data_IF_979186120236
#
_entry.id   IF_979186120236
#
_cell.length_a   1.000
_cell.length_b   1.000
_cell.length_c   1.000
_cell.angle_alpha   90.00
_cell.angle_beta   90.00
_cell.angle_gamma   90.00
#
_symmetry.space_group_name_H-M   'P 1'
#
loop_
_entity.id
_entity.type
_entity.pdbx_description
1 polymer ?
#
# COMPACT_ATOMS: atom_id res chain seq x y z
N UNK A 1 -26.38 13.85 23.63
CA UNK A 1 -25.56 12.61 23.52
C UNK A 1 -24.35 12.65 23.53
N UNK A 2 -23.55 12.08 24.61
CA UNK A 2 -22.09 12.46 24.19
C UNK A 2 -22.05 11.53 22.80
N UNK A 3 -20.90 12.21 22.08
CA UNK A 3 -19.94 10.87 20.82
C UNK A 3 -19.39 9.66 21.15
N UNK A 4 -19.94 9.10 21.52
CA UNK A 4 -19.37 7.14 21.65
C UNK A 4 -18.07 7.42 20.87
N UNK A 5 -17.12 7.23 21.78
CA UNK A 5 -15.62 7.05 20.66
C UNK A 5 -15.79 6.12 19.98
N UNK A 6 -15.35 5.86 18.85
CA UNK A 6 -15.64 4.91 18.10
C UNK A 6 -13.85 4.47 17.26
N UNK A 7 -13.76 3.16 16.98
CA UNK A 7 -12.40 2.57 16.20
C UNK A 7 -13.06 2.60 14.77
N UNK A 8 -12.44 3.36 13.90
CA UNK A 8 -12.70 3.86 12.60
C UNK A 8 -12.05 2.53 12.08
N UNK A 9 -12.50 1.60 11.00
CA UNK A 9 -11.97 1.12 10.24
C UNK A 9 -12.74 1.34 8.63
N UNK A 10 -11.17 2.05 7.74
CA UNK A 10 -11.55 2.11 6.71
C UNK A 10 -11.19 1.02 5.57
N UNK A 11 -12.04 0.97 4.90
CA UNK A 11 -11.65 0.01 3.74
C UNK A 11 -11.59 0.33 2.14
N UNK A 12 -10.27 0.17 2.08
CA UNK A 12 -9.69 0.50 0.19
C UNK A 12 -10.59 -0.51 -0.21
N UNK A 13 -11.68 -0.50 -0.94
CA UNK A 13 -13.01 -0.85 -1.75
C UNK A 13 -12.27 -1.42 -3.04
N UNK A 14 -11.43 -0.81 -3.59
CA UNK A 14 -10.30 -1.30 -4.78
C UNK A 14 -9.35 -2.13 -4.78
N UNK A 15 -8.52 -2.26 -3.63
CA UNK A 15 -7.56 -3.64 -3.10
C UNK A 15 -8.78 -4.47 -2.88
N UNK A 16 -9.99 -4.48 -1.87
CA UNK A 16 -10.43 -5.54 -1.20
C UNK A 16 -11.62 -6.21 -2.94
N UNK A 17 -11.70 -5.46 -3.63
CA UNK A 17 -12.97 -6.14 -4.54
C UNK A 17 -12.12 -6.53 -5.78
N UNK A 18 -10.56 -5.73 -6.08
CA UNK A 18 -10.22 -6.27 -7.42
C UNK A 18 -8.84 -7.04 -7.30
N UNK A 19 -8.61 -7.93 -6.08
CA UNK A 19 -7.25 -8.71 -5.86
C UNK A 19 -6.73 -9.59 -6.85
N UNK A 20 -7.73 -10.58 -7.82
CA UNK A 20 -7.20 -11.78 -8.82
C UNK A 20 -6.79 -10.62 -9.58
N UNK A 21 -8.22 -10.08 -11.04
CA UNK A 21 -8.32 -10.14 -12.21
C UNK A 21 -8.16 -8.69 -12.80
N UNK A 22 -8.48 -7.52 -11.72
CA UNK A 22 -8.52 -6.27 -11.67
C UNK A 22 -10.43 -6.06 -12.32
N UNK A 23 -10.78 -6.89 -12.02
CA UNK A 23 -12.09 -6.46 -12.36
C UNK A 23 -12.64 -6.58 -10.58
N UNK A 24 -13.74 -5.91 -10.22
CA UNK A 24 -14.06 -5.20 -9.37
C UNK A 24 -15.05 -6.89 -8.55
N UNK A 25 -14.94 -7.68 -7.68
CA UNK A 25 -16.00 -8.66 -7.15
C UNK A 25 -16.48 -7.86 -5.68
N UNK A 26 -17.61 -7.33 -5.90
CA UNK A 26 -18.41 -6.83 -5.07
C UNK A 26 -18.76 -7.52 -3.74
N UNK A 27 -19.17 -9.09 -4.34
CA UNK A 27 -19.19 -10.22 -2.74
C UNK A 27 -18.56 -10.20 -2.00
N UNK A 28 -17.31 -9.90 -2.27
CA UNK A 28 -15.39 -9.84 -1.41
C UNK A 28 -15.61 -8.65 -0.22
N UNK A 29 -15.94 -7.38 -1.72
CA UNK A 29 -16.15 -6.16 -0.52
C UNK A 29 -17.19 -6.20 0.53
N UNK A 30 -18.61 -6.90 0.43
CA UNK A 30 -19.02 -7.28 0.87
C UNK A 30 -19.23 -7.99 2.28
N UNK A 31 -18.60 -9.12 2.03
CA UNK A 31 -17.97 -9.97 2.73
C UNK A 31 -17.33 -9.13 4.22
N UNK A 32 -16.05 -8.21 3.79
CA UNK A 32 -15.18 -7.53 4.52
C UNK A 32 -15.66 -6.52 5.03
N UNK A 33 -16.76 -5.53 4.87
CA UNK A 33 -17.77 -5.13 5.44
C UNK A 33 -18.35 -5.89 6.11
N UNK A 34 -19.18 -7.06 6.05
CA UNK A 34 -19.79 -7.54 7.31
C UNK A 34 -18.66 -8.04 8.41
N UNK A 35 -17.90 -8.62 8.04
CA UNK A 35 -16.63 -9.02 9.03
C UNK A 35 -16.55 -8.10 10.60
N UNK A 36 -16.31 -6.70 9.47
CA UNK A 36 -15.74 -5.28 11.01
C UNK A 36 -16.85 -5.01 11.21
N UNK A 37 -18.31 -5.11 10.72
CA UNK A 37 -19.84 -4.68 10.98
C UNK A 37 -19.76 -5.37 12.22
N UNK A 38 -20.33 -6.88 12.08
CA UNK A 38 -19.92 -8.06 12.67
C UNK A 38 -19.51 -7.94 14.47
N UNK A 39 -18.26 -7.24 14.33
CA UNK A 39 -17.58 -7.43 15.67
C UNK A 39 -18.03 -6.48 16.39
N UNK A 40 -18.99 -7.29 17.31
CA UNK A 40 -19.62 -6.94 19.15
C UNK A 40 -18.30 -5.91 19.86
N UNK A 41 -18.37 -4.69 20.48
CA UNK A 41 -17.34 -4.47 21.41
C UNK A 41 -17.19 -5.20 22.40
N UNK A 42 -16.59 -5.95 22.90
CA UNK A 42 -16.20 -6.66 24.57
C UNK A 42 -16.40 -6.10 25.08
N UNK A 43 -16.79 -6.47 26.49
CA UNK A 43 -16.68 -5.11 27.68
C UNK A 43 -15.70 -4.62 27.87
N UNK A 44 -15.12 -3.22 27.50
CA UNK A 44 -14.63 -2.16 27.75
C UNK A 44 -13.45 -1.84 26.39
N UNK A 45 -14.35 -2.20 25.25
CA UNK A 45 -13.74 -1.76 23.79
C UNK A 45 -14.19 -1.47 22.70
N UNK A 46 -13.88 -0.05 22.35
CA UNK A 46 -14.86 0.32 21.35
C UNK A 46 -15.34 0.19 20.24
N UNK A 47 -16.46 0.52 20.08
CA UNK A 47 -17.61 0.28 18.88
C UNK A 47 -16.72 0.42 17.53
N UNK A 48 -16.58 -0.41 16.66
CA UNK A 48 -16.04 -0.71 15.13
C UNK A 48 -16.62 0.38 14.13
N UNK A 49 -16.29 1.30 13.93
CA UNK A 49 -17.75 1.80 12.48
C UNK A 49 -16.21 1.93 11.62
N UNK A 50 -17.24 0.52 10.32
CA UNK A 50 -16.45 0.50 9.75
C UNK A 50 -17.25 1.15 8.08
N UNK A 51 -16.10 1.82 7.00
CA UNK A 51 -16.78 2.50 6.16
C UNK A 51 -15.52 1.82 4.58
N UNK A 52 -15.94 1.44 3.78
CA UNK A 52 -15.67 1.42 2.57
C UNK A 52 -15.40 2.93 1.71
N UNK A 53 -14.10 2.86 0.93
CA UNK A 53 -14.51 4.15 -0.27
C UNK A 53 -14.02 3.32 -1.35
N UNK A 54 -14.67 3.66 -2.30
CA UNK A 54 -14.83 2.72 -4.01
C UNK A 54 -14.78 4.20 -5.24
N UNK A 55 -14.37 3.56 -6.21
CA UNK A 55 -14.37 4.33 -6.98
C UNK A 55 -15.90 4.55 -7.81
N UNK A 56 -16.32 5.65 -7.92
CA UNK A 56 -17.56 6.14 -8.87
C UNK A 56 -17.75 5.84 -9.72
N UNK A 57 -17.00 4.98 -10.54
CA UNK A 57 -16.94 4.74 -12.11
C UNK A 57 -17.35 3.35 -12.12
N UNK A 58 -17.54 2.36 -10.86
CA UNK A 58 -17.94 1.31 -10.41
C UNK A 58 -19.92 0.94 -11.00
N UNK A 59 -20.26 2.19 -10.44
CA UNK A 59 -21.71 2.34 -10.45
C UNK A 59 -22.37 3.38 -11.70
N UNK A 60 -21.17 3.69 -12.58
CA UNK A 60 -21.32 4.04 -14.35
C UNK A 60 -21.22 3.19 -15.15
N UNK A 61 -21.20 2.10 -14.87
CA UNK A 61 -20.82 1.13 -16.35
C UNK A 61 -21.99 0.49 -15.68
N UNK A 62 -23.20 1.08 -16.38
CA UNK A 62 -24.34 0.41 -16.44
C UNK A 62 -24.34 -0.95 -17.29
N UNK A 63 -24.66 -2.27 -16.81
CA UNK A 63 -24.73 -3.18 -17.71
C UNK A 63 -25.47 -3.18 -18.71
N UNK A 64 -24.81 -3.84 -19.84
CA UNK A 64 -25.54 -3.95 -21.49
C UNK A 64 -26.38 -4.85 -21.40
N UNK A 65 -28.07 -4.70 -21.24
CA UNK A 65 -28.83 -6.28 -21.80
C UNK A 65 -28.49 -6.65 -22.96
N UNK A 66 -27.94 -7.59 -23.07
CA UNK A 66 -28.14 -8.47 -24.78
C UNK A 66 -26.61 -8.26 -25.32
N UNK A 67 -25.29 -7.79 -24.59
CA UNK A 67 -24.13 -8.03 -25.81
C UNK A 67 -23.49 -9.66 -24.88
N UNK A 68 -23.79 -10.60 -25.64
CA UNK A 68 -23.10 -11.98 -26.21
C UNK A 68 -21.33 -12.25 -26.99
N UNK A 69 -21.30 -10.91 -26.62
CA UNK A 69 -20.01 -10.20 -27.95
C UNK A 69 -18.70 -10.31 -26.87
N UNK A 70 -17.80 -10.60 -26.81
CA UNK A 70 -16.34 -10.28 -26.33
C UNK A 70 -15.83 -8.75 -26.17
N UNK A 71 -16.60 -7.61 -25.99
CA UNK A 71 -16.37 -6.17 -26.20
C UNK A 71 -15.82 -5.87 -24.37
N UNK A 72 -14.94 -5.85 -24.39
CA UNK A 72 -13.26 -5.39 -23.31
C UNK A 72 -14.12 -4.17 -22.86
N UNK A 73 -14.25 -3.98 -21.42
CA UNK A 73 -14.47 -2.82 -20.36
C UNK A 73 -15.48 -2.13 -20.12
N UNK A 74 -15.28 -3.13 -18.63
CA UNK A 74 -15.88 -2.45 -17.08
C UNK A 74 -17.62 -2.54 -16.89
N UNK A 75 -18.37 -3.30 -17.43
CA UNK A 75 -19.57 -3.53 -16.94
C UNK A 75 -19.14 -4.42 -15.95
N UNK A 76 -20.13 -4.21 -15.17
CA UNK A 76 -20.03 -4.87 -13.46
C UNK A 76 -21.31 -5.85 -13.85
N UNK A 77 -21.06 -7.25 -13.18
CA UNK A 77 -22.45 -8.18 -13.18
C UNK A 77 -23.40 -7.16 -12.77
N UNK A 78 -24.66 -7.69 -13.11
CA UNK A 78 -25.92 -6.96 -12.94
C UNK A 78 -26.08 -7.34 -11.77
N UNK A 79 -25.74 -8.42 -10.96
CA UNK A 79 -26.13 -8.70 -9.38
C UNK A 79 -24.94 -7.94 -7.78
N UNK A 80 -23.35 -7.79 -8.65
CA UNK A 80 -22.79 -7.31 -8.60
C UNK A 80 -23.01 -5.13 -7.95
N UNK A 81 -23.59 -5.13 -9.13
CA UNK A 81 -23.91 -3.74 -9.19
C UNK A 81 -25.37 -3.74 -8.21
N UNK A 82 -26.11 -4.33 -8.38
CA UNK A 82 -27.28 -3.73 -7.38
C UNK A 82 -26.49 -4.22 -5.80
N UNK A 83 -25.92 -5.30 -5.37
CA UNK A 83 -25.48 -5.00 -4.47
C UNK A 83 -24.20 -4.12 -3.65
N UNK A 84 -23.63 -3.18 -4.77
CA UNK A 84 -22.58 -2.35 -4.99
C UNK A 84 -23.53 -0.95 -4.10
N UNK A 85 -24.85 -1.06 -4.82
CA UNK A 85 -25.79 0.20 -5.45
C UNK A 85 -26.68 0.67 -3.39
N UNK A 86 -27.17 -1.15 -2.89
CA UNK A 86 -27.36 -1.18 -1.79
C UNK A 86 -26.35 -1.12 -0.69
N UNK A 87 -24.69 -1.18 -1.14
CA UNK A 87 -23.96 -0.89 0.10
C UNK A 87 -24.20 0.58 -0.02
N UNK A 88 -23.66 1.25 -0.92
CA UNK A 88 -23.76 2.83 -1.23
C UNK A 88 -25.21 3.60 -0.39
N UNK A 89 -26.48 2.77 -0.87
CA UNK A 89 -27.39 3.29 -0.09
C UNK A 89 -27.69 3.32 1.50
N UNK A 90 -26.62 2.42 2.07
CA UNK A 90 -26.52 2.22 3.59
C UNK A 90 -25.09 2.34 3.90
N UNK A 91 -24.76 3.73 3.48
CA UNK A 91 -23.34 4.61 3.84
C UNK A 91 -22.56 3.46 4.39
N UNK A 92 -22.37 2.51 4.26
CA UNK A 92 -21.25 1.27 4.30
C UNK A 92 -20.74 1.42 2.56
N UNK A 93 -20.29 2.05 1.47
CA UNK A 93 -19.43 2.55 0.61
C UNK A 93 -20.32 3.41 0.55
N UNK A 94 -18.92 4.41 0.27
CA UNK A 94 -18.68 5.71 -0.25
C UNK A 94 -18.24 6.08 -1.10
N UNK A 95 -18.71 6.43 -2.43
CA UNK A 95 -17.94 6.55 -3.83
C UNK A 95 -16.87 7.96 -3.98
N UNK A 96 -15.92 7.40 -4.14
CA UNK A 96 -14.90 9.10 -4.03
C UNK A 96 -15.41 9.60 -5.73
N UNK A 97 -15.10 10.73 -5.60
CA UNK A 97 -15.89 12.10 -7.09
C UNK A 97 -14.83 10.75 -8.06
N UNK A 98 -15.54 11.34 -9.72
CA UNK A 98 -14.89 10.86 -10.60
C UNK A 98 -13.45 11.28 -10.62
N UNK A 99 -12.43 10.62 -11.47
CA UNK A 99 -10.96 10.88 -11.85
C UNK A 99 -10.49 11.29 -10.54
N UNK A 100 -10.90 10.82 -9.51
CA UNK A 100 -10.07 11.07 -8.26
C UNK A 100 -9.41 10.29 -7.88
N UNK A 101 -8.09 9.65 -6.99
CA UNK A 101 -7.82 8.26 -6.78
C UNK A 101 -8.20 8.34 -5.64
N UNK A 102 -8.91 7.19 -5.36
CA UNK A 102 -9.46 6.41 -3.73
C UNK A 102 -7.90 6.74 -2.81
N UNK A 103 -7.03 6.25 -2.89
CA UNK A 103 -6.21 6.67 -1.73
C UNK A 103 -5.88 7.33 -1.56
N UNK A 104 -6.17 9.13 -2.02
CA UNK A 104 -6.65 10.05 -1.08
C UNK A 104 -7.71 10.10 0.16
N UNK A 105 -8.72 9.29 -0.59
CA UNK A 105 -9.63 9.60 0.74
C UNK A 105 -9.28 8.74 1.64
N UNK A 106 -9.30 7.46 1.42
CA UNK A 106 -8.95 6.39 2.56
C UNK A 106 -7.65 6.47 3.05
N UNK A 107 -6.49 6.79 2.98
CA UNK A 107 -5.75 7.62 3.96
C UNK A 107 -6.49 8.54 4.86
N UNK A 108 -6.69 9.74 3.79
CA UNK A 108 -7.29 11.30 4.78
C UNK A 108 -7.74 10.92 5.73
N UNK A 109 -8.89 9.96 5.63
CA UNK A 109 -9.89 9.16 6.19
C UNK A 109 -9.46 8.81 7.92
N UNK A 110 -8.78 7.78 7.29
CA UNK A 110 -8.24 6.77 8.52
C UNK A 110 -6.98 8.03 9.23
N UNK A 111 -6.83 8.63 8.55
CA UNK A 111 -5.22 9.85 9.53
C UNK A 111 -6.03 10.74 10.47
N UNK A 112 -7.46 11.30 9.55
CA UNK A 112 -8.37 11.89 10.38
C UNK A 112 -8.60 11.66 11.62
N UNK A 113 -9.62 10.20 11.49
CA UNK A 113 -9.97 9.66 13.12
C UNK A 113 -8.76 8.74 13.79
N UNK A 114 -8.18 8.77 13.56
CA UNK A 114 -6.64 7.82 14.07
C UNK A 114 -6.77 6.17 13.46
N UNK A 115 -7.87 6.04 12.87
CA UNK A 115 -8.32 4.31 12.30
C UNK A 115 -7.22 3.74 11.22
N UNK A 116 -7.53 2.85 11.46
CA UNK A 116 -7.26 1.28 10.59
C UNK A 116 -7.52 1.34 8.74
N UNK A 117 -6.91 0.88 8.07
CA UNK A 117 -6.83 0.79 7.03
C UNK A 117 -6.72 -0.47 6.52
N UNK A 118 -8.17 -1.18 5.79
CA UNK A 118 -8.06 -2.23 5.59
C UNK A 118 -7.51 -2.32 3.87
N UNK A 119 -6.08 -3.03 3.36
CA UNK A 119 -5.87 -2.71 2.16
C UNK A 119 -4.41 -3.84 2.48
N UNK A 120 -3.88 -4.11 0.70
CA UNK A 120 -2.48 -5.17 0.87
C UNK A 120 -1.73 -4.04 0.16
N UNK A 121 -2.22 -3.00 0.22
CA UNK A 121 -1.02 -1.42 -0.95
C UNK A 121 -0.71 -1.28 0.36
N UNK A 122 0.92 -0.78 0.27
CA UNK A 122 1.62 -0.83 1.16
C UNK A 122 1.69 1.50 0.92
N UNK A 123 1.14 1.82 0.08
CA UNK A 123 0.73 3.05 -0.06
C UNK A 123 2.36 3.91 -0.29
N UNK A 124 3.16 2.98 -1.24
CA UNK A 124 4.69 3.17 -1.23
C UNK A 124 4.81 4.50 -2.33
N UNK A 125 4.44 4.96 -2.93
CA UNK A 125 4.73 6.19 -3.70
C UNK A 125 3.71 7.10 -2.58
N UNK A 126 2.74 7.34 -2.06
CA UNK A 126 2.63 8.68 -1.06
C UNK A 126 3.12 8.79 -0.18
N UNK A 127 4.32 7.43 0.72
CA UNK A 127 5.36 7.78 1.73
C UNK A 127 6.52 8.06 0.79
N UNK A 128 6.76 8.00 -0.35
CA UNK A 128 8.33 8.53 -0.77
C UNK A 128 8.21 9.48 -1.46
N UNK A 129 6.81 10.45 -2.10
CA UNK A 129 6.22 11.65 -2.48
C UNK A 129 6.12 12.57 -0.63
N UNK A 130 6.54 11.67 0.21
CA UNK A 130 6.54 12.54 1.38
C UNK A 130 4.55 13.75 1.61
N UNK A 131 3.98 12.79 1.26
CA UNK A 131 2.41 13.47 1.28
C UNK A 131 2.01 13.55 2.86
N UNK A 132 1.05 14.37 2.76
CA UNK A 132 0.58 15.30 3.90
C UNK A 132 -0.82 14.89 4.25
N UNK A 133 -1.27 14.19 4.93
CA UNK A 133 -3.08 14.07 5.31
C UNK A 133 -3.19 14.64 6.92
N UNK A 134 -4.20 15.48 6.71
CA UNK A 134 -4.71 15.98 7.88
C UNK A 134 -3.74 16.56 8.76
N UNK A 135 -3.09 17.26 8.16
CA UNK A 135 -1.28 18.22 8.93
C UNK A 135 -0.68 17.15 8.99
N UNK A 136 -0.74 15.77 8.74
CA UNK A 136 0.02 14.67 9.19
C UNK A 136 1.01 14.01 8.26
N UNK A 137 2.39 14.23 7.95
CA UNK A 137 3.47 13.44 7.02
C UNK A 137 2.74 11.86 6.93
N UNK A 138 2.51 11.09 5.61
CA UNK A 138 2.91 9.95 6.03
C UNK A 138 3.80 8.99 5.82
N UNK A 139 4.23 8.27 7.02
CA UNK A 139 5.18 7.80 7.07
C UNK A 139 4.88 5.77 7.10
N UNK A 140 6.19 5.41 6.43
CA UNK A 140 6.06 3.38 6.42
C UNK A 140 5.58 3.36 8.01
N UNK A 141 6.38 3.86 9.42
CA UNK A 141 5.82 3.22 10.36
C UNK A 141 4.49 3.16 10.77
N UNK A 142 3.53 4.98 10.27
CA UNK A 142 1.94 4.94 10.75
C UNK A 142 1.39 3.52 9.30
N UNK A 143 1.92 3.63 8.07
CA UNK A 143 1.10 2.58 7.31
C UNK A 143 1.04 1.31 7.91
N UNK A 144 2.48 1.06 8.54
CA UNK A 144 2.54 -0.55 9.36
C UNK A 144 1.89 -0.84 10.41
N UNK A 145 1.71 -0.25 11.10
CA UNK A 145 0.58 0.27 12.47
C UNK A 145 -0.62 0.33 12.11
N UNK A 146 -1.16 1.25 11.20
CA UNK A 146 -2.57 1.63 10.77
C UNK A 146 -3.12 0.64 9.66
N UNK A 147 -2.52 -0.07 8.77
CA UNK A 147 -2.76 -1.19 7.75
C UNK A 147 -3.21 -2.65 7.98
N UNK A 148 -4.15 -3.30 7.44
CA UNK A 148 -4.43 -4.62 8.09
C UNK A 148 -4.60 -5.34 6.66
N UNK A 149 -3.48 -5.83 6.16
CA UNK A 149 -3.11 -6.70 5.32
C UNK A 149 -4.54 -8.08 5.35
N UNK A 150 -4.89 -8.54 4.29
CA UNK A 150 -6.04 -9.52 3.87
C UNK A 150 -5.57 -10.58 2.83
N UNK A 151 -6.38 -11.34 3.61
CA UNK A 151 -6.24 -13.18 2.42
C UNK A 151 -8.07 -13.03 2.22
N UNK A 152 -8.77 -13.69 1.01
CA UNK A 152 -9.69 -14.32 1.01
C UNK A 152 -9.30 -15.99 0.83
N UNK A 153 -10.15 -16.80 2.14
CA UNK A 153 -10.22 -18.52 1.59
C UNK A 153 -11.59 -18.64 0.99
N UNK A 154 -11.55 -18.64 -0.67
CA UNK A 154 -12.75 -18.41 -1.25
C UNK A 154 -13.81 -17.61 -1.03
N UNK A 155 -14.76 -17.36 -0.24
CA UNK A 155 -15.69 -16.25 -0.07
C UNK A 155 -15.34 -16.09 1.01
N UNK A 156 -14.39 -16.24 1.86
CA UNK A 156 -14.30 -16.01 3.23
C UNK A 156 -13.37 -14.72 3.45
N UNK A 157 -13.77 -14.06 4.22
CA UNK A 157 -12.74 -12.50 4.37
C UNK A 157 -11.74 -12.72 5.40
N UNK A 158 -10.63 -13.03 5.23
CA UNK A 158 -9.80 -12.93 6.06
C UNK A 158 -8.63 -11.80 6.68
N UNK A 159 -8.79 -11.44 7.72
CA UNK A 159 -7.66 -10.12 8.04
C UNK A 159 -6.33 -10.71 8.65
N UNK A 160 -5.67 -10.42 8.58
CA UNK A 160 -4.24 -10.79 9.49
C UNK A 160 -4.53 -10.77 11.05
N UNK A 161 -4.88 -11.83 11.73
CA UNK A 161 -4.45 -11.56 13.13
C UNK A 161 -3.60 -11.19 14.03
N UNK A 162 -2.07 -10.83 13.44
CA UNK A 162 -1.80 -10.19 14.00
C UNK A 162 -2.10 -8.74 13.94
N UNK A 163 -2.54 -8.06 12.48
CA UNK A 163 -3.18 -6.66 12.75
C UNK A 163 -4.15 -6.10 13.39
N UNK A 164 -5.59 -7.41 13.40
CA UNK A 164 -6.68 -7.13 13.97
C UNK A 164 -6.50 -6.91 15.90
N UNK A 165 -5.44 -7.54 16.34
CA UNK A 165 -4.80 -7.31 17.86
C UNK A 165 -4.95 -5.73 17.96
N UNK A 166 -4.37 -5.04 17.09
CA UNK A 166 -3.63 -3.21 17.39
C UNK A 166 -5.41 -2.94 17.01
N UNK A 167 -6.30 -3.79 16.15
CA UNK A 167 -7.82 -2.84 16.55
C UNK A 167 -8.69 -2.95 17.77
N UNK A 168 -8.48 -4.59 18.37
CA UNK A 168 -8.87 -4.57 19.35
C UNK A 168 -8.17 -4.12 20.51
N UNK A 169 -7.28 -3.85 20.52
CA UNK A 169 -6.45 -2.62 21.73
C UNK A 169 -6.44 -1.35 21.52
N UNK A 170 -7.32 -1.26 20.18
CA UNK A 170 -7.52 0.33 20.11
C UNK A 170 -7.72 1.14 20.72
N UNK A 171 -6.88 2.29 21.17
CA UNK A 171 -7.28 3.23 22.31
C UNK A 171 -7.14 4.62 21.79
N UNK A 172 -8.49 5.33 21.73
CA UNK A 172 -8.25 6.65 21.08
C UNK A 172 -7.38 7.93 22.11
N UNK A 173 -6.30 8.03 21.93
CA UNK A 173 -5.44 9.17 22.08
C UNK A 173 -6.28 10.35 22.08
N UNK A 174 -6.45 10.59 23.42
CA UNK A 174 -7.34 11.80 23.79
C UNK A 174 -6.61 12.85 22.81
N UNK A 175 -7.70 13.17 21.86
CA UNK A 175 -7.57 14.31 20.31
C UNK A 175 -6.19 15.28 21.27
N UNK A 176 -5.08 15.52 20.60
CA UNK A 176 -3.60 16.21 21.19
C UNK A 176 -4.95 17.87 20.84
N UNK A 177 -5.08 18.55 22.06
CA UNK A 177 -5.75 19.44 22.29
C UNK A 177 -4.74 20.71 21.11
N UNK A 178 -5.32 20.85 20.41
CA UNK A 178 -4.39 21.99 19.90
C UNK A 178 -4.47 23.61 20.49
N UNK A 179 -3.58 23.79 21.10
CA UNK A 179 -3.01 24.61 22.08
C UNK A 179 -3.72 26.18 21.56
N UNK A 180 -4.77 26.27 22.35
CA UNK A 180 -6.01 27.67 22.06
C UNK A 180 -4.74 28.80 22.27
N UNK A 181 -4.91 29.53 21.11
CA UNK A 181 -3.76 30.44 20.90
C UNK A 181 -4.07 31.58 21.83
N UNK A 182 -2.46 31.45 22.99
CA UNK A 182 -2.73 32.39 23.76
C UNK A 182 -1.83 33.67 23.04
N UNK A 183 -2.49 34.56 23.30
CA UNK A 183 -2.11 35.91 22.97
C UNK A 183 -0.53 36.27 23.45
N UNK A 184 0.45 36.89 22.50
CA UNK A 184 2.04 36.93 23.17
C UNK A 184 1.76 38.51 23.31
N UNK A 185 1.92 38.28 24.88
CA UNK A 185 2.36 39.66 25.48
C UNK A 185 3.60 39.96 25.42
N UNK A 186 4.82 41.26 24.97
CA UNK A 186 5.12 41.53 24.73
C UNK A 186 6.65 41.31 25.95
N UNK A 187 8.19 41.01 25.71
CA UNK A 187 9.28 41.22 26.26
C UNK A 187 10.15 40.74 25.69
N UNK A 188 11.26 41.55 25.11
CA UNK A 188 12.57 41.69 24.45
C UNK A 188 13.55 41.38 25.48
N UNK A 189 14.62 40.32 25.19
CA UNK A 189 15.84 40.65 25.16
C UNK A 189 16.87 40.14 23.74
N UNK A 190 17.48 41.02 23.51
CA UNK A 190 18.62 40.60 21.99
C UNK A 190 19.57 39.64 23.15
N UNK A 191 19.99 38.72 22.68
CA UNK A 191 21.44 38.48 22.66
C UNK A 191 21.95 37.13 21.60
N UNK A 192 23.13 38.36 21.14
CA UNK A 192 23.85 37.93 19.73
C UNK A 192 25.29 36.35 19.74
N UNK A 193 24.91 35.29 19.38
CA UNK A 193 26.17 35.01 19.25
C UNK A 193 25.84 33.81 18.27
N UNK A 194 26.91 33.64 17.43
CA UNK A 194 27.17 32.52 16.41
C UNK A 194 28.07 31.66 17.04
N UNK A 195 28.08 30.96 16.98
CA UNK A 195 29.02 29.26 16.40
C UNK A 195 28.61 28.17 16.00
N UNK A 196 28.96 28.20 14.81
CA UNK A 196 29.25 26.38 14.19
C UNK A 196 29.95 25.45 15.08
N UNK A 197 28.95 24.04 15.26
CA UNK A 197 29.69 23.07 15.03
C UNK A 197 28.62 21.82 14.75
N UNK A 198 29.46 20.99 13.86
CA UNK A 198 29.16 19.60 13.08
C UNK A 198 29.64 18.91 14.19
N UNK A 199 29.07 17.42 14.54
CA UNK A 199 29.35 16.30 15.23
C UNK A 199 28.90 14.94 14.25
N UNK A 200 30.01 14.54 13.69
CA UNK A 200 29.83 13.52 12.74
C UNK A 200 30.17 12.40 13.84
N UNK A 201 29.06 11.39 14.11
CA UNK A 201 30.01 10.21 14.68
C UNK A 201 29.38 9.01 14.01
N UNK A 202 30.44 8.44 13.38
CA UNK A 202 30.51 7.17 12.74
C UNK A 202 30.39 6.02 13.33
N UNK A 203 30.25 5.06 13.40
CA UNK A 203 30.82 3.94 13.64
C UNK A 203 30.76 2.67 12.65
N UNK A 204 32.39 2.06 12.19
CA UNK A 204 32.38 0.97 11.00
C UNK A 204 32.46 0.19 12.08
N UNK A 205 32.05 -1.47 11.41
CA UNK A 205 32.52 -2.81 11.56
C UNK A 205 32.04 -3.63 10.57
N UNK A 206 33.77 -3.52 10.07
CA UNK A 206 34.04 -4.33 8.95
C UNK A 206 34.25 -5.86 8.91
N UNK A 207 33.37 -6.45 8.21
CA UNK A 207 34.08 -8.31 8.25
C UNK A 207 33.69 -8.67 6.90
N UNK A 208 34.63 -8.77 5.97
CA UNK A 208 34.48 -9.94 3.83
C UNK A 208 33.24 -9.62 3.83
N UNK A 209 33.89 -9.84 2.70
CA UNK A 209 34.58 -9.53 1.54
C UNK A 209 34.65 -9.92 0.09
N UNK A 210 33.91 -9.53 -0.98
CA UNK A 210 34.02 -9.42 -2.29
C UNK A 210 34.11 -8.29 -3.12
N UNK A 211 35.52 -8.05 -3.39
CA UNK A 211 35.61 -6.99 -4.52
C UNK A 211 34.98 -6.59 -5.52
N UNK A 212 34.08 -5.64 -6.00
CA UNK A 212 33.74 -5.56 -7.25
C UNK A 212 34.13 -3.89 -8.03
N UNK A 213 35.07 -3.86 -8.36
CA UNK A 213 35.32 -2.44 -8.84
C UNK A 213 34.88 -1.60 -10.24
N UNK A 214 33.68 -1.03 -9.73
CA UNK A 214 32.70 0.21 -10.63
C UNK A 214 32.82 1.00 -9.52
N UNK A 215 33.04 2.40 -10.29
CA UNK A 215 32.77 3.91 -10.03
C UNK A 215 31.33 3.98 -10.77
N UNK A 216 30.47 3.94 -9.36
CA UNK A 216 29.13 4.49 -9.68
C UNK A 216 28.34 4.77 -7.79
N UNK A 217 28.35 6.12 -7.64
CA UNK A 217 27.81 6.48 -6.32
C UNK A 217 26.30 5.64 -6.15
N UNK A 218 26.69 4.28 -5.43
CA UNK A 218 25.93 3.25 -4.85
C UNK A 218 25.23 3.42 -3.18
N UNK A 219 24.22 4.60 -2.52
CA UNK A 219 23.29 4.48 -2.05
C UNK A 219 23.02 3.00 -1.46
N UNK A 220 23.65 2.53 -0.45
CA UNK A 220 23.76 1.46 0.14
C UNK A 220 21.76 1.28 0.13
N UNK A 221 21.01 0.30 -0.58
CA UNK A 221 19.65 -0.22 -0.43
C UNK A 221 19.72 -1.61 0.03
N UNK A 222 19.26 -1.70 1.15
CA UNK A 222 18.82 -2.68 2.18
C UNK A 222 17.83 -3.87 1.00
N UNK A 223 18.31 -4.67 -0.06
CA UNK A 223 17.11 -5.33 -0.73
C UNK A 223 17.03 -6.71 0.07
N UNK A 224 15.26 -6.63 0.06
CA UNK A 224 15.47 -8.29 0.92
C UNK A 224 15.56 -9.29 -0.54
N UNK A 225 16.32 -10.14 0.31
CA UNK A 225 16.55 -11.59 -0.69
C UNK A 225 15.45 -12.90 -0.18
N UNK A 226 14.48 -12.35 0.32
CA UNK A 226 13.95 -13.02 0.93
C UNK A 226 12.61 -13.86 0.00
N UNK A 227 12.45 -12.90 -0.75
CA UNK A 227 11.08 -13.21 -1.75
C UNK A 227 12.24 -13.52 -2.83
N UNK A 228 11.64 -14.58 -3.34
CA UNK A 228 12.59 -15.01 -4.89
C UNK A 228 11.23 -15.24 -6.22
N UNK A 229 11.42 -14.42 -7.31
CA UNK A 229 10.06 -15.24 -8.62
C UNK A 229 11.32 -15.08 -9.85
N UNK A 230 11.02 -16.76 -9.93
CA UNK A 230 12.17 -17.45 -11.92
C UNK A 230 10.88 -16.85 -12.84
N UNK A 231 11.55 -16.61 -13.86
CA UNK A 231 10.71 -16.01 -15.18
C UNK A 231 11.72 -16.80 -16.44
N UNK A 232 11.31 -17.57 -16.94
CA UNK A 232 11.59 -18.40 -17.98
C UNK A 232 11.42 -17.30 -19.19
N UNK A 233 12.50 -16.67 -19.85
CA UNK A 233 12.56 -16.03 -20.92
C UNK A 233 12.95 -16.20 -22.19
N UNK A 234 12.65 -16.07 -23.44
CA UNK A 234 13.77 -16.33 -24.61
C UNK A 234 15.19 -15.16 -24.68
N UNK A 235 16.18 -16.20 -24.84
CA UNK A 235 17.32 -15.76 -25.00
C UNK A 235 17.40 -14.13 -25.55
N UNK A 236 16.68 -14.44 -26.82
CA UNK A 236 16.44 -13.43 -27.76
C UNK A 236 15.83 -11.87 -27.04
N UNK A 237 15.52 -11.57 -25.96
CA UNK A 237 15.12 -10.80 -24.85
C UNK A 237 16.04 -10.47 -24.13
N UNK A 238 16.91 -10.92 -24.04
CA UNK A 238 17.91 -10.37 -22.82
C UNK A 238 18.40 -9.02 -23.54
N UNK A 239 19.52 -8.45 -25.09
CA UNK A 239 19.58 -7.45 -25.06
C UNK A 239 18.43 -6.33 -24.93
N UNK A 240 17.23 -6.93 -25.15
CA UNK A 240 16.29 -5.70 -24.68
C UNK A 240 16.04 -5.44 -23.39
N UNK A 241 16.58 -6.09 -22.68
CA UNK A 241 16.04 -6.66 -21.26
C UNK A 241 17.07 -5.55 -20.36
N UNK A 242 18.72 -5.97 -20.74
CA UNK A 242 19.34 -5.49 -20.25
C UNK A 242 19.97 -4.22 -20.82
N UNK A 243 19.57 -3.86 -22.21
CA UNK A 243 20.12 -2.42 -22.93
C UNK A 243 21.31 -2.31 -23.40
N UNK A 244 21.62 -1.29 -24.00
CA UNK A 244 23.14 -1.06 -24.18
C UNK A 244 24.12 -0.81 -22.67
N UNK A 245 24.86 -1.90 -22.76
CA UNK A 245 26.07 -1.87 -21.25
C UNK A 245 25.09 -2.13 -20.41
N UNK A 246 23.75 -2.32 -19.95
CA UNK A 246 22.99 -2.94 -18.96
C UNK A 246 22.39 -1.98 -17.90
N UNK A 247 22.28 -0.57 -18.94
CA UNK A 247 21.52 0.72 -18.46
C UNK A 247 19.85 0.61 -17.98
N UNK A 248 19.30 -0.32 -19.06
CA UNK A 248 17.61 -0.36 -18.85
C UNK A 248 17.72 -1.26 -17.44
N UNK A 249 18.31 -2.20 -17.77
CA UNK A 249 18.18 -3.71 -16.71
C UNK A 249 18.75 -2.69 -15.12
N UNK A 250 19.62 -1.92 -14.98
CA UNK A 250 20.05 -1.13 -13.98
C UNK A 250 18.87 -0.01 -13.81
N UNK A 251 18.47 0.64 -14.40
CA UNK A 251 17.01 2.14 -14.25
C UNK A 251 16.02 1.20 -13.89
N UNK A 252 15.47 -0.07 -14.42
CA UNK A 252 14.57 -1.06 -13.85
C UNK A 252 14.74 -1.36 -12.78
N UNK A 253 15.86 -1.88 -12.23
CA UNK A 253 16.50 -2.18 -10.73
C UNK A 253 16.15 -0.99 -9.59
N UNK A 254 16.26 -0.25 -10.08
CA UNK A 254 16.27 1.24 -9.10
C UNK A 254 15.22 1.45 -9.41
N UNK A 255 14.51 1.86 -10.34
CA UNK A 255 12.57 2.07 -10.12
C UNK A 255 11.94 1.45 -9.61
N UNK A 256 11.77 0.06 -9.68
CA UNK A 256 10.79 -1.51 -9.08
C UNK A 256 11.28 -1.48 -8.05
N UNK A 257 13.00 -1.41 -7.35
CA UNK A 257 13.02 -1.58 -6.18
C UNK A 257 14.10 -3.25 -5.58
N UNK A 258 13.44 -3.82 -7.22
CA UNK A 258 13.81 -5.53 -7.55
C UNK A 258 15.58 -5.68 -7.76
N UNK A 259 16.00 -6.46 -7.56
CA UNK A 259 17.07 -7.00 -8.01
C UNK A 259 16.93 -7.95 -8.68
N UNK A 260 17.56 -8.07 -10.42
CA UNK A 260 17.51 -9.31 -11.12
C UNK A 260 19.06 -9.93 -11.30
N UNK A 261 18.67 -11.15 -11.53
CA UNK A 261 20.52 -11.76 -11.75
C UNK A 261 19.96 -12.77 -12.76
N UNK A 262 21.22 -12.59 -13.26
CA UNK A 262 21.19 -13.00 -15.09
C UNK A 262 21.69 -14.28 -14.56
N UNK A 263 21.84 -15.30 -15.04
CA UNK A 263 22.79 -16.57 -14.94
C UNK A 263 24.23 -16.26 -15.19
N UNK A 264 25.50 -16.19 -14.58
CA UNK A 264 26.41 -16.12 -15.25
C UNK A 264 26.84 -17.65 -16.28
N UNK A 265 27.27 -16.86 -17.21
CA UNK A 265 28.20 -18.29 -18.15
C UNK A 265 29.53 -19.10 -17.66
N UNK A 266 29.17 -19.82 -16.52
CA UNK A 266 30.06 -20.88 -16.47
C UNK A 266 30.59 -21.81 -17.44
N UNK A 267 31.58 -21.68 -17.90
CA UNK A 267 32.22 -22.41 -19.04
C UNK A 267 31.92 -24.07 -18.46
N UNK A 268 31.28 -24.97 -18.55
CA UNK A 268 31.48 -26.17 -18.73
C UNK A 268 30.44 -26.64 -19.33
N UNK A 269 30.24 -27.43 -20.67
CA UNK A 269 29.74 -28.86 -21.46
C UNK A 269 28.84 -29.35 -20.96
N UNK A 270 27.78 -28.66 -21.85
CA UNK A 270 26.98 -29.40 -23.08
C UNK A 270 26.08 -28.65 -23.73
N UNK A 271 25.81 -29.17 -25.01
CA UNK A 271 25.19 -28.59 -25.88
C UNK A 271 23.59 -29.09 -26.28
N UNK A 272 23.08 -28.23 -24.90
CA UNK A 272 21.61 -28.11 -25.03
C UNK A 272 21.30 -27.28 -25.09
N UNK A 273 21.44 -26.20 -26.33
CA UNK A 273 21.16 -25.01 -26.44
C UNK A 273 19.41 -24.79 -25.86
N UNK A 274 19.32 -24.48 -24.56
CA UNK A 274 17.75 -24.10 -23.96
C UNK A 274 17.54 -22.44 -24.43
N UNK A 275 16.92 -22.35 -25.50
CA UNK A 275 16.94 -20.97 -26.13
C UNK A 275 16.26 -20.15 -25.12
N UNK A 276 15.61 -20.75 -23.72
CA UNK A 276 15.03 -20.14 -22.44
C UNK A 276 16.27 -19.72 -21.37
N UNK A 277 16.16 -18.97 -20.42
CA UNK A 277 16.92 -18.33 -19.42
C UNK A 277 16.24 -18.76 -18.68
N UNK A 278 16.75 -18.95 -17.16
CA UNK A 278 15.75 -18.40 -16.13
C UNK A 278 15.99 -16.93 -15.36
N UNK A 279 15.48 -15.86 -15.18
CA UNK A 279 16.29 -14.91 -14.59
C UNK A 279 15.50 -15.21 -12.98
N UNK A 280 16.36 -14.60 -12.04
CA UNK A 280 15.68 -14.78 -10.49
C UNK A 280 15.81 -13.10 -10.15
N UNK A 281 14.28 -12.71 -9.88
CA UNK A 281 14.13 -11.25 -9.56
C UNK A 281 13.84 -11.16 -7.90
N UNK A 282 14.51 -10.81 -7.02
CA UNK A 282 14.49 -10.12 -5.87
C UNK A 282 13.55 -8.85 -4.99
N UNK A 283 12.93 -8.70 -4.75
CA UNK A 283 11.88 -7.54 -4.67
C UNK A 283 11.54 -7.28 -3.13
#
# INVERSE_FOLDING_TARGET
MAAVDECVVVIDGANVACQKDGKAHIPKLAAAIRFFRSLEPAAGQYPVKCVAFAPNFWLNVKPTPGSAGPRENGAMETDDWALLNELVQKDHVILTPSQAHDDFYVIDYAVKYNGFIVTNDMFRDHVSNKRTFHGKRLTSSWVRSHCIDFTFVGKEFMPNPRAMERVFNFQPSATESLPSAGTPSSSSSLHRTQSSNENVEADNVNEDGMVVDHKGTKRGKNIDLSEVTYYKVPRELLPMLHGEGGETMDKFQEYTGTYIVLPSHSASASPSVSNVLTLSIYG
#
